data_IF_071751525943
#
_entry.id   IF_071751525943
#
_cell.length_a   1.000
_cell.length_b   1.000
_cell.length_c   1.000
_cell.angle_alpha   90.00
_cell.angle_beta   90.00
_cell.angle_gamma   90.00
#
_symmetry.space_group_name_H-M   'P 1'
#
loop_
_entity.id
_entity.type
_entity.pdbx_description
1 polymer ?
#
# COMPACT_ATOMS: atom_id res chain seq x y z
N UNK A 1 -12.00 9.34 -3.21
CA UNK A 1 -11.47 9.06 -4.38
C UNK A 1 -9.63 9.27 -4.11
N UNK A 2 -9.69 10.65 -3.62
CA UNK A 2 -7.65 11.36 -4.15
C UNK A 2 -7.71 10.52 -2.61
N UNK A 3 -8.32 10.03 -1.56
CA UNK A 3 -7.63 9.15 -0.01
C UNK A 3 -7.45 7.80 -0.47
N UNK A 4 -8.39 7.46 -1.37
CA UNK A 4 -8.26 5.65 -1.81
C UNK A 4 -6.61 5.91 -2.65
N UNK A 5 -6.50 6.76 -3.77
CA UNK A 5 -5.52 6.60 -4.52
C UNK A 5 -4.12 6.58 -3.61
N UNK A 6 -4.55 7.46 -2.55
CA UNK A 6 -3.28 7.68 -1.03
C UNK A 6 -3.01 6.07 -0.85
N UNK A 7 -3.79 5.98 -0.21
CA UNK A 7 -3.88 4.52 0.44
C UNK A 7 -3.95 2.94 -0.22
N UNK A 8 -4.02 3.02 -1.81
CA UNK A 8 -3.73 2.19 -3.11
C UNK A 8 -2.12 2.77 -3.17
N UNK A 9 -1.75 3.54 -3.61
CA UNK A 9 0.06 3.69 -3.58
C UNK A 9 0.65 3.30 -2.64
N UNK A 10 0.25 3.12 -1.41
CA UNK A 10 1.01 3.04 -0.21
C UNK A 10 0.75 1.17 -0.04
N UNK A 11 -0.54 0.65 -0.17
CA UNK A 11 0.06 -0.87 -0.40
C UNK A 11 0.49 -1.45 -2.08
N UNK A 12 0.25 -0.34 -2.91
CA UNK A 12 1.27 -1.41 -3.97
C UNK A 12 2.70 -1.15 -3.98
N UNK A 13 3.06 0.35 -3.79
CA UNK A 13 4.48 0.52 -2.97
C UNK A 13 5.13 0.30 -1.70
N UNK A 14 4.50 0.53 -0.67
CA UNK A 14 5.31 0.76 0.43
C UNK A 14 5.72 2.68 0.43
N UNK A 15 5.45 3.52 -0.35
CA UNK A 15 5.89 4.60 -0.57
C UNK A 15 4.70 5.35 -0.75
N UNK A 16 5.32 6.91 -0.57
CA UNK A 16 4.49 7.75 -0.79
C UNK A 16 4.41 7.98 -2.60
N UNK A 17 3.78 8.29 -3.26
CA UNK A 17 3.25 8.56 -3.99
C UNK A 17 3.83 10.03 -5.50
N UNK A 18 3.81 11.14 -4.34
CA UNK A 18 4.40 12.44 -4.57
C UNK A 18 3.57 12.68 -5.31
N UNK A 19 3.51 14.22 -5.72
CA UNK A 19 2.34 15.01 -6.96
C UNK A 19 2.29 14.49 -7.71
N UNK A 20 3.47 13.92 -8.52
CA UNK A 20 3.64 13.61 -9.92
C UNK A 20 3.02 12.32 -10.05
N UNK A 21 2.97 11.39 -9.82
CA UNK A 21 2.42 10.15 -9.53
C UNK A 21 0.53 10.22 -9.32
N UNK A 22 0.54 11.13 -7.87
CA UNK A 22 -0.97 11.04 -7.27
C UNK A 22 -1.62 12.17 -8.50
N UNK A 23 -1.26 13.22 -9.16
CA UNK A 23 -1.51 14.37 -10.40
C UNK A 23 -2.17 13.02 -11.17
N UNK A 24 -1.25 12.20 -11.43
CA UNK A 24 -1.30 11.22 -13.15
C UNK A 24 -2.97 10.71 -12.54
N UNK A 25 -2.57 9.78 -11.13
CA UNK A 25 -3.91 9.24 -11.08
C UNK A 25 -5.28 9.87 -10.62
N UNK A 26 -5.01 11.15 -10.33
CA UNK A 26 -5.95 11.47 -9.93
C UNK A 26 -6.97 12.24 -11.27
N UNK A 27 -5.88 12.55 -12.21
CA UNK A 27 -6.16 12.81 -13.61
C UNK A 27 -7.14 11.41 -13.82
N UNK A 28 -6.60 10.89 -13.93
CA UNK A 28 -7.38 9.05 -14.80
C UNK A 28 -8.93 8.97 -13.56
N UNK A 29 -8.26 8.95 -12.67
CA UNK A 29 -9.83 9.34 -11.55
C UNK A 29 -11.02 9.86 -12.27
N UNK A 30 -10.56 11.52 -12.39
CA UNK A 30 -11.43 12.42 -13.21
C UNK A 30 -11.65 12.16 -14.33
N UNK A 31 -11.00 11.14 -14.81
CA UNK A 31 -11.83 10.78 -16.25
C UNK A 31 -12.70 9.95 -16.33
N UNK A 32 -13.08 8.99 -15.22
CA UNK A 32 -13.95 8.22 -14.63
C UNK A 32 -13.24 6.80 -14.35
N UNK A 33 -12.06 6.48 -14.42
CA UNK A 33 -11.20 5.17 -14.06
C UNK A 33 -12.00 4.91 -12.24
N UNK A 34 -12.37 3.36 -12.54
CA UNK A 34 -12.32 2.90 -10.81
C UNK A 34 -11.07 2.69 -10.42
N UNK A 35 -10.93 2.65 -9.11
CA UNK A 35 -9.62 2.09 -8.18
C UNK A 35 -9.17 1.22 -8.80
N UNK A 36 -9.80 -0.14 -9.14
CA UNK A 36 -9.21 -0.90 -10.03
C UNK A 36 -8.44 -0.69 -10.72
N UNK A 37 -9.35 0.09 -11.91
CA UNK A 37 -8.23 0.41 -13.32
C UNK A 37 -6.93 1.55 -12.57
N UNK A 38 -6.90 2.02 -11.64
CA UNK A 38 -6.17 3.05 -10.83
C UNK A 38 -5.09 2.02 -10.63
N UNK A 39 -5.84 0.98 -9.74
CA UNK A 39 -4.60 -0.07 -9.42
C UNK A 39 -4.12 -1.14 -10.63
N UNK A 40 -4.46 -0.93 -11.59
CA UNK A 40 -3.92 -1.86 -13.08
C UNK A 40 -2.88 -0.91 -13.30
N UNK A 41 -3.24 0.44 -13.54
CA UNK A 41 -2.18 1.30 -13.78
C UNK A 41 -0.75 1.39 -13.11
N UNK A 42 -1.13 1.22 -11.41
CA UNK A 42 -0.16 0.64 -10.94
C UNK A 42 1.05 -0.72 -10.93
N UNK A 43 0.19 -1.39 -10.94
CA UNK A 43 0.49 -2.74 -11.12
C UNK A 43 1.36 -3.02 -12.42
N UNK A 44 0.93 -2.10 -13.63
CA UNK A 44 1.62 -2.18 -14.99
C UNK A 44 2.98 -1.06 -14.94
N UNK A 45 3.49 -0.46 -13.80
CA UNK A 45 4.41 0.04 -13.71
C UNK A 45 5.89 -0.58 -13.84
N UNK A 46 7.00 -0.12 -14.21
CA UNK A 46 8.14 -0.70 -14.60
C UNK A 46 9.11 -0.66 -13.02
N UNK A 47 8.16 0.28 -12.02
CA UNK A 47 8.81 0.32 -10.70
C UNK A 47 8.40 -1.03 -10.18
N UNK A 48 6.44 -1.43 -10.17
CA UNK A 48 6.39 -2.54 -9.45
C UNK A 48 6.81 -3.72 -10.27
N UNK A 49 6.64 -3.69 -11.45
CA UNK A 49 7.00 -5.15 -12.08
C UNK A 49 8.72 -5.41 -11.56
N UNK A 50 9.41 -4.26 -11.12
CA UNK A 50 10.79 -4.77 -10.53
C UNK A 50 10.96 -4.77 -9.23
N UNK A 51 9.67 -4.46 -8.29
CA UNK A 51 9.11 -5.16 -6.77
C UNK A 51 9.11 -6.53 -7.03
N UNK A 52 8.11 -6.92 -7.87
CA UNK A 52 7.20 -8.32 -8.10
C UNK A 52 7.17 -8.34 -9.77
N UNK A 53 8.34 -9.13 -9.76
CA UNK A 53 8.55 -9.77 -11.15
C UNK A 53 7.61 -10.53 -12.05
N UNK A 54 7.26 -10.87 -13.07
CA UNK A 54 6.44 -11.68 -13.65
C UNK A 54 6.45 -12.67 -13.44
N UNK A 55 7.75 -13.09 -13.66
CA UNK A 55 7.89 -14.90 -12.99
C UNK A 55 7.80 -15.58 -11.92
N UNK A 56 7.45 -14.63 -11.06
CA UNK A 56 6.95 -15.20 -9.55
C UNK A 56 5.44 -16.15 -9.73
N UNK A 57 6.04 -16.75 -9.31
CA UNK A 57 4.47 -17.53 -8.82
C UNK A 57 3.86 -16.73 -7.48
N UNK A 58 2.60 -17.35 -7.90
CA UNK A 58 1.71 -16.63 -6.85
C UNK A 58 1.62 -16.54 -5.58
N UNK A 59 2.20 -18.20 -4.79
CA UNK A 59 3.23 -17.65 -3.67
C UNK A 59 3.87 -17.06 -3.18
N UNK A 60 5.27 -16.86 -4.20
CA UNK A 60 6.44 -15.81 -3.99
C UNK A 60 5.82 -14.48 -4.02
N UNK A 61 4.89 -13.64 -4.87
CA UNK A 61 4.21 -12.85 -4.80
C UNK A 61 4.04 -12.87 -3.61
N UNK A 62 2.82 -13.36 -2.91
CA UNK A 62 2.12 -13.15 -1.98
C UNK A 62 3.20 -12.62 -0.51
N UNK A 63 4.54 -14.01 -0.59
CA UNK A 63 5.55 -13.79 0.23
C UNK A 63 6.15 -12.51 -0.05
N UNK A 64 6.32 -12.23 -0.37
CA UNK A 64 6.97 -11.01 -0.68
C UNK A 64 5.86 -9.56 -0.37
N UNK A 65 4.60 -9.39 -0.98
CA UNK A 65 3.88 -8.57 -0.99
C UNK A 65 3.42 -8.12 0.51
N UNK A 66 2.76 -9.48 0.73
CA UNK A 66 2.48 -9.63 2.31
C UNK A 66 3.94 -9.48 3.23
N UNK A 67 4.75 -9.59 3.57
CA UNK A 67 6.14 -9.25 4.43
C UNK A 67 6.40 -7.83 4.57
N UNK A 68 6.24 -6.69 3.23
CA UNK A 68 6.23 -5.43 2.64
C UNK A 68 4.78 -4.89 3.44
N UNK A 69 3.56 -5.13 3.30
CA UNK A 69 2.25 -4.42 3.61
C UNK A 69 2.15 -4.86 5.01
N UNK A 70 2.62 -5.75 5.78
CA UNK A 70 1.93 -6.29 7.07
C UNK A 70 3.70 -7.09 7.75
N UNK A 71 4.44 -5.72 7.91
CA UNK A 71 5.64 -6.02 8.58
C UNK A 71 5.55 -6.88 10.03
N UNK A 72 4.38 -5.88 10.66
CA UNK A 72 4.46 -6.50 12.17
C UNK A 72 3.13 -7.71 12.30
N UNK A 73 2.68 -8.01 11.56
CA UNK A 73 1.85 -9.98 11.56
C UNK A 73 3.21 -10.67 12.17
N UNK A 74 2.60 -11.35 13.00
CA UNK A 74 3.44 -12.99 13.28
C UNK A 74 3.39 -13.92 12.25
N UNK A 75 4.39 -14.74 12.41
CA UNK A 75 4.55 -15.79 11.11
C UNK A 75 3.36 -16.79 11.24
N UNK A 76 2.50 -16.87 11.68
CA UNK A 76 1.29 -17.90 11.59
C UNK A 76 0.02 -17.01 10.83
N UNK A 77 -0.54 -15.34 10.85
CA UNK A 77 -0.79 -14.77 10.26
C UNK A 77 -0.21 -14.09 8.89
N UNK A 78 1.24 -14.07 9.12
CA UNK A 78 1.80 -13.69 7.43
C UNK A 78 1.53 -15.24 6.52
N UNK A 79 1.95 -16.08 6.85
CA UNK A 79 1.44 -17.65 6.43
C UNK A 79 -0.38 -17.67 6.16
N UNK A 80 -0.99 -17.46 6.81
CA UNK A 80 -2.60 -17.06 6.36
C UNK A 80 -3.07 -16.21 5.18
N UNK A 81 -2.15 -15.00 5.46
CA UNK A 81 -2.22 -14.01 4.45
C UNK A 81 -1.76 -14.56 2.94
N UNK A 82 -0.94 -15.05 3.17
CA UNK A 82 -0.15 -15.54 1.74
C UNK A 82 -1.08 -16.67 0.79
N UNK A 83 -1.44 -17.43 1.81
CA UNK A 83 -2.69 -18.61 1.14
C UNK A 83 -3.85 -17.98 0.48
N UNK A 84 -4.22 -16.46 1.09
CA UNK A 84 -5.75 -16.17 0.57
C UNK A 84 -5.15 -15.28 -0.78
N UNK A 85 -3.76 -14.85 -0.34
CA UNK A 85 -3.11 -14.20 -1.94
C UNK A 85 -2.86 -15.60 -2.85
N UNK A 86 -2.42 -16.41 -2.84
CA UNK A 86 -2.29 -17.54 -3.53
C UNK A 86 -3.72 -17.74 -4.07
N UNK A 87 -4.41 -18.16 -3.47
CA UNK A 87 -6.03 -18.91 -3.79
C UNK A 87 -6.85 -17.69 -4.60
N UNK A 88 -6.37 -16.50 -4.06
CA UNK A 88 -6.95 -15.21 -4.97
C UNK A 88 -6.36 -15.41 -6.29
N UNK A 89 -4.87 -15.25 -7.00
CA UNK A 89 -4.96 -15.57 -7.82
C UNK A 89 -5.02 -16.72 -8.90
N UNK A 90 -4.74 -17.85 -8.27
CA UNK A 90 -5.41 -19.22 -8.83
C UNK A 90 -6.35 -19.41 -9.05
N UNK A 91 -7.27 -18.71 -8.40
CA UNK A 91 -8.48 -18.55 -8.93
C UNK A 91 -8.97 -17.73 -9.65
N UNK A 92 -7.50 -17.19 -10.69
CA UNK A 92 -7.81 -16.22 -11.98
C UNK A 92 -7.94 -14.92 -11.41
N UNK A 93 -8.36 -14.30 -9.99
CA UNK A 93 -8.29 -13.22 -9.93
C UNK A 93 -7.20 -12.40 -10.06
N UNK A 94 -7.28 -11.08 -10.54
CA UNK A 94 -6.39 -10.04 -10.27
C UNK A 94 -5.83 -9.64 -9.71
N UNK A 95 -4.29 -9.05 -9.70
CA UNK A 95 -3.68 -8.27 -8.87
C UNK A 95 -4.04 -7.00 -8.40
N UNK A 96 -4.69 -5.83 -9.11
CA UNK A 96 -5.31 -5.15 -8.88
C UNK A 96 -6.17 -5.05 -8.01
N UNK A 97 -7.34 -6.56 -8.37
CA UNK A 97 -9.04 -6.58 -7.72
C UNK A 97 -8.05 -6.95 -6.61
N UNK A 98 -7.15 -7.75 -5.87
CA UNK A 98 -6.33 -8.13 -4.93
C UNK A 98 -6.73 -6.89 -4.06
N UNK A 99 -5.43 -5.62 -4.37
CA UNK A 99 -5.22 -4.78 -3.90
C UNK A 99 -5.90 -4.16 -3.03
N UNK A 100 -7.16 -3.41 -4.44
CA UNK A 100 -8.84 -2.70 -3.89
C UNK A 100 -9.11 -3.45 -2.73
N UNK A 101 -9.71 -4.90 -2.87
CA UNK A 101 -9.69 -5.82 -1.52
C UNK A 101 -9.57 -5.65 -0.53
N UNK A 102 -7.82 -5.47 -0.19
CA UNK A 102 -7.37 -5.63 0.98
C UNK A 102 -7.48 -4.18 1.17
N UNK A 103 -7.34 -2.76 0.46
CA UNK A 103 -7.23 -1.72 0.81
C UNK A 103 -9.03 -1.36 1.83
N UNK A 104 -9.62 -2.09 0.79
CA UNK A 104 -11.45 -1.80 1.81
C UNK A 104 -11.36 -2.00 3.01
N UNK A 105 -10.87 -3.51 3.23
CA UNK A 105 -10.35 -3.82 4.66
C UNK A 105 -9.73 -3.47 5.77
N UNK A 106 -8.45 -2.38 4.94
CA UNK A 106 -7.52 -1.90 6.07
C UNK A 106 -8.28 -0.93 6.19
N UNK A 107 -8.51 0.35 4.81
CA UNK A 107 -9.13 1.50 5.23
C UNK A 107 -10.30 1.37 6.49
N UNK A 108 -11.12 0.61 6.92
CA UNK A 108 -12.21 0.18 7.64
C UNK A 108 -11.76 -0.34 9.15
N UNK A 109 -11.82 1.02 9.63
CA UNK A 109 -11.53 1.03 11.48
C UNK A 109 -12.18 0.41 12.36
N UNK A 110 -13.45 -0.75 11.52
CA UNK A 110 -13.51 -1.75 12.63
C UNK A 110 -13.13 -3.10 12.64
N UNK A 111 -12.72 -2.81 11.81
CA UNK A 111 -11.79 -4.16 11.54
C UNK A 111 -10.39 -4.33 12.44
N UNK A 112 -10.04 -2.78 13.29
CA UNK A 112 -8.71 -2.58 14.06
C UNK A 112 -8.95 -3.09 15.56
N UNK A 113 -9.41 -4.81 15.57
CA UNK A 113 -9.37 -5.64 16.28
C UNK A 113 -8.45 -6.58 16.73
N UNK A 114 -8.09 -6.98 17.91
CA UNK A 114 -7.24 -7.90 18.45
C UNK A 114 -6.07 -7.79 17.60
N UNK A 115 -5.38 -9.33 16.82
CA UNK A 115 -4.20 -9.38 16.68
C UNK A 115 -4.16 -8.22 15.08
N UNK A 116 -5.40 -7.92 14.39
CA UNK A 116 -5.28 -7.49 13.30
C UNK A 116 -5.27 -5.37 13.53
N UNK A 117 -5.59 -5.00 14.91
CA UNK A 117 -5.09 -3.76 15.27
C UNK A 117 -3.73 -3.05 14.84
N UNK A 118 -2.74 -3.71 15.12
CA UNK A 118 -1.56 -2.84 15.10
C UNK A 118 -1.15 -3.09 13.92
N UNK A 119 -1.55 -3.93 12.88
CA UNK A 119 -1.36 -3.96 11.56
C UNK A 119 -2.16 -2.61 10.87
N UNK A 120 -3.49 -2.90 11.15
CA UNK A 120 -4.61 -1.45 10.56
C UNK A 120 -3.89 0.06 11.03
N UNK A 121 -3.44 -0.12 12.29
CA UNK A 121 -2.51 1.01 12.77
C UNK A 121 -1.27 1.50 11.84
N UNK A 122 -0.69 0.44 11.74
CA UNK A 122 0.66 0.55 10.64
C UNK A 122 0.11 1.08 9.62
N UNK A 123 -0.64 0.48 8.86
CA UNK A 123 -0.93 1.31 7.46
C UNK A 123 -1.59 2.07 7.47
N UNK A 124 -2.16 2.91 8.55
CA UNK A 124 -2.88 4.02 9.03
C UNK A 124 -2.10 5.03 9.13
N UNK A 125 -0.83 4.81 9.68
CA UNK A 125 0.39 5.71 10.18
C UNK A 125 0.94 5.93 8.69
N UNK A 126 1.46 4.69 8.30
CA UNK A 126 2.26 4.87 6.57
C UNK A 126 1.42 5.90 5.68
N UNK A 127 0.24 5.48 5.58
CA UNK A 127 -0.40 6.69 5.08
C UNK A 127 -0.72 8.10 5.29
N UNK A 128 -0.60 7.95 6.81
CA UNK A 128 -0.27 9.56 7.14
C UNK A 128 0.57 10.16 7.08
N UNK A 129 1.90 9.47 6.80
CA UNK A 129 3.24 9.88 6.57
C UNK A 129 3.77 10.43 5.39
N UNK A 130 3.30 9.53 4.30
CA UNK A 130 2.52 9.84 2.87
C UNK A 130 2.32 10.77 2.72
N UNK A 131 0.63 10.81 3.02
CA UNK A 131 -0.22 11.81 2.91
C UNK A 131 0.90 13.65 3.54
N UNK A 132 1.65 13.31 4.70
CA UNK A 132 2.38 14.60 4.78
C UNK A 132 3.39 14.86 3.42
N UNK A 133 4.32 13.45 3.37
CA UNK A 133 4.91 14.13 1.96
C UNK A 133 4.21 14.16 0.92
N UNK A 134 3.50 13.53 0.56
CA UNK A 134 2.77 13.97 -0.86
C UNK A 134 2.08 15.42 -0.99
N UNK A 135 1.30 15.94 0.26
CA UNK A 135 0.44 17.08 0.29
C UNK A 135 0.56 17.89 1.67
N UNK A 136 1.48 17.94 2.45
CA UNK A 136 1.92 18.63 3.25
C UNK A 136 3.34 19.69 2.54
N UNK A 137 4.08 18.66 2.13
CA UNK A 137 5.47 18.81 1.42
C UNK A 137 5.36 19.19 0.01
N UNK A 138 4.15 19.13 -0.26
CA UNK A 138 3.98 18.88 -2.01
C UNK A 138 5.51 18.17 -2.92
N UNK A 139 5.92 17.44 -2.19
CA UNK A 139 7.34 17.01 -2.82
C UNK A 139 7.00 15.88 -4.16
N UNK A 140 7.88 16.11 -4.93
CA UNK A 140 7.32 15.83 -6.60
C UNK A 140 7.83 14.16 -7.07
N UNK A 141 8.55 13.57 -6.12
CA UNK A 141 9.28 12.32 -6.63
C UNK A 141 7.86 11.58 -5.80
N UNK A 142 8.08 10.09 -6.27
CA UNK A 142 7.87 9.33 -5.09
C UNK A 142 8.85 8.76 -3.62
N UNK A 143 8.05 8.44 -2.87
CA UNK A 143 9.34 8.28 -1.51
C UNK A 143 8.75 6.93 -0.62
N UNK A 144 10.36 6.13 -0.68
CA UNK A 144 10.53 4.85 -0.06
C UNK A 144 9.43 5.61 1.80
N UNK A 145 8.59 4.52 2.48
CA UNK A 145 8.27 4.96 3.79
C UNK A 145 9.20 4.13 4.32
N UNK A 146 9.81 4.76 5.50
CA UNK A 146 10.61 3.73 6.45
C UNK A 146 10.07 2.93 7.29
N UNK A 147 10.61 1.52 7.92
CA UNK A 147 10.24 0.60 8.22
C UNK A 147 10.72 1.56 9.80
N UNK A 148 11.05 2.49 9.83
CA UNK A 148 10.66 3.53 11.37
C UNK A 148 9.03 3.64 11.50
N UNK A 149 8.25 3.46 11.03
CA UNK A 149 6.99 3.96 10.97
C UNK A 149 5.96 2.54 11.39
N UNK A 150 5.91 2.76 12.22
CA UNK A 150 5.26 0.87 12.96
C UNK A 150 3.50 1.75 13.23
N UNK A 151 2.38 0.65 13.98
CA UNK A 151 1.87 0.72 14.52
C UNK A 151 1.44 1.96 16.03
N UNK A 152 2.76 1.93 16.52
CA UNK A 152 2.95 3.12 17.50
C UNK A 152 2.30 4.75 16.68
N UNK A 153 1.55 5.00 17.54
CA UNK A 153 0.97 6.93 16.29
C UNK A 153 2.60 7.60 16.81
N UNK A 154 3.18 7.35 17.56
CA UNK A 154 4.53 8.60 17.76
C UNK A 154 5.20 8.32 17.07
N UNK A 155 5.67 6.77 16.08
CA UNK A 155 6.17 7.42 15.18
C UNK A 155 5.97 7.80 13.65
N UNK A 156 4.68 8.57 13.56
CA UNK A 156 4.66 9.74 12.75
C UNK A 156 5.16 10.62 12.55
N UNK A 157 5.19 11.31 14.21
CA UNK A 157 6.45 12.56 14.12
C UNK A 157 7.41 12.14 13.56
N UNK A 158 8.25 10.83 13.36
CA UNK A 158 9.47 10.83 13.77
C UNK A 158 9.65 10.24 11.54
N UNK A 159 8.76 10.21 11.33
CA UNK A 159 8.42 9.79 10.36
C UNK A 159 8.53 11.08 9.21
N UNK A 160 7.72 11.90 9.68
CA UNK A 160 7.20 12.99 9.30
C UNK A 160 9.11 14.10 9.12
N UNK A 161 9.67 13.93 10.34
CA UNK A 161 10.43 14.48 10.29
C UNK A 161 11.67 13.95 9.55
N UNK A 162 11.56 12.58 9.11
CA UNK A 162 12.81 12.19 7.70
C UNK A 162 11.84 12.79 6.70
N UNK A 163 10.57 12.91 6.29
CA UNK A 163 10.06 13.48 5.04
C UNK A 163 10.62 15.13 4.72
N UNK A 164 10.84 15.64 5.71
CA UNK A 164 11.48 17.12 6.28
C UNK A 164 13.12 17.01 5.32
N UNK A 165 13.93 16.14 5.30
CA UNK A 165 14.90 16.17 4.46
C UNK A 165 15.37 15.24 3.90
N UNK A 166 14.18 14.72 3.14
CA UNK A 166 14.27 13.68 1.99
C UNK A 166 14.16 14.95 0.61
#
# INVERSE_FOLDING_TARGET
MRQDIMELAVLMNNKAPGTKLLGELVVAANAGQTLEQIAGTLAARAEFKAEYPLFQTPKEFGEEWIASILPEADAALQAECVQIVEAHINGGGSIPALVVSVQKFMSDQTNATGALKPLIDNFTNKVTVATYHTITQEAADEWAIPATVTSNPLTVAAGNSTVDTA
#
